data_IF_703892233176
#
_entry.id   IF_703892233176
#
_cell.length_a   1.000
_cell.length_b   1.000
_cell.length_c   1.000
_cell.angle_alpha   90.00
_cell.angle_beta   90.00
_cell.angle_gamma   90.00
#
_symmetry.space_group_name_H-M   'P 1'
#
loop_
_entity.id
_entity.type
_entity.pdbx_description
1 polymer ?
2 non-polymer ?
3 non-polymer ?
4 non-polymer ?
5 non-polymer ?
6 water ?
#
# COMPACT_ATOMS: atom_id res chain seq x y z
N UNK A 3 -7.18 7.91 14.00
CA UNK A 3 -6.83 7.47 12.61
C UNK A 3 -7.07 5.96 12.45
N UNK A 4 -7.99 5.62 11.56
CA UNK A 4 -8.25 4.22 11.21
C UNK A 4 -7.50 3.89 9.92
N UNK A 5 -6.44 3.08 10.07
CA UNK A 5 -5.59 2.65 8.97
C UNK A 5 -6.33 1.86 7.89
N UNK A 6 -7.19 0.94 8.32
CA UNK A 6 -7.97 0.12 7.39
C UNK A 6 -8.99 0.95 6.60
N UNK A 7 -9.61 1.93 7.26
CA UNK A 7 -10.54 2.86 6.61
C UNK A 7 -9.85 3.66 5.50
N UNK A 8 -8.62 4.12 5.78
CA UNK A 8 -7.78 4.79 4.78
C UNK A 8 -7.45 3.88 3.60
N UNK A 9 -7.16 2.61 3.90
CA UNK A 9 -6.82 1.62 2.87
C UNK A 9 -8.00 1.35 1.94
N UNK A 10 -9.19 1.22 2.52
CA UNK A 10 -10.42 0.98 1.76
C UNK A 10 -10.79 2.18 0.89
N UNK A 11 -10.47 3.38 1.37
CA UNK A 11 -10.70 4.64 0.66
C UNK A 11 -9.71 4.89 -0.48
N UNK A 12 -8.44 4.55 -0.27
CA UNK A 12 -7.35 5.02 -1.14
C UNK A 12 -6.55 3.95 -1.88
N UNK A 13 -6.60 2.70 -1.43
CA UNK A 13 -5.65 1.68 -1.89
C UNK A 13 -6.29 0.42 -2.46
N UNK A 14 -7.48 0.10 -1.96
CA UNK A 14 -8.25 -1.11 -2.28
C UNK A 14 -8.48 -1.33 -3.79
N UNK A 15 -8.61 -0.23 -4.54
CA UNK A 15 -8.87 -0.31 -5.98
C UNK A 15 -7.74 -0.98 -6.77
N UNK A 16 -6.51 -0.92 -6.25
CA UNK A 16 -5.37 -1.58 -6.88
C UNK A 16 -4.80 -2.74 -6.05
N UNK A 17 -4.73 -2.54 -4.73
CA UNK A 17 -4.30 -3.59 -3.79
C UNK A 17 -5.51 -4.08 -3.00
N UNK A 18 -6.00 -5.28 -3.31
CA UNK A 18 -7.16 -5.86 -2.61
C UNK A 18 -6.89 -6.14 -1.14
N UNK A 19 -7.96 -6.24 -0.35
CA UNK A 19 -7.85 -6.48 1.11
C UNK A 19 -7.20 -7.81 1.49
N UNK A 20 -7.33 -8.81 0.61
CA UNK A 20 -6.79 -10.15 0.86
C UNK A 20 -5.26 -10.28 0.71
N UNK A 21 -4.60 -9.17 0.36
CA UNK A 21 -3.15 -9.16 0.12
C UNK A 21 -2.77 -9.48 -1.31
N UNK A 22 -3.75 -9.40 -2.21
CA UNK A 22 -3.58 -9.71 -3.63
C UNK A 22 -4.02 -8.51 -4.47
N UNK A 23 -3.24 -8.15 -5.51
CA UNK A 23 -3.65 -7.03 -6.36
C UNK A 23 -4.95 -7.31 -7.11
N UNK A 24 -5.73 -6.26 -7.35
CA UNK A 24 -6.91 -6.35 -8.21
C UNK A 24 -6.45 -6.50 -9.66
N UNK A 25 -7.42 -6.72 -10.56
CA UNK A 25 -7.16 -6.76 -11.99
C UNK A 25 -6.49 -5.47 -12.48
N UNK A 26 -7.00 -4.32 -12.03
CA UNK A 26 -6.39 -3.01 -12.31
C UNK A 26 -4.97 -2.90 -11.74
N UNK A 27 -4.83 -3.21 -10.45
CA UNK A 27 -3.52 -3.18 -9.77
C UNK A 27 -2.44 -3.95 -10.50
N UNK A 28 -2.73 -5.20 -10.82
CA UNK A 28 -1.79 -6.09 -11.51
C UNK A 28 -1.42 -5.60 -12.91
N UNK A 29 -2.41 -5.06 -13.63
CA UNK A 29 -2.18 -4.47 -14.95
C UNK A 29 -1.23 -3.28 -14.93
N UNK A 30 -1.26 -2.53 -13.83
CA UNK A 30 -0.36 -1.39 -13.65
C UNK A 30 1.03 -1.81 -13.14
N UNK A 31 1.11 -3.01 -12.56
CA UNK A 31 2.39 -3.59 -12.17
C UNK A 31 2.54 -3.96 -10.70
N UNK A 32 1.44 -3.94 -9.95
CA UNK A 32 1.46 -4.29 -8.53
C UNK A 32 1.59 -5.80 -8.34
N UNK A 33 2.25 -6.19 -7.24
CA UNK A 33 2.37 -7.59 -6.82
C UNK A 33 1.66 -7.83 -5.48
N UNK A 34 1.72 -9.05 -4.97
CA UNK A 34 1.07 -9.41 -3.70
C UNK A 34 1.74 -8.75 -2.51
N UNK A 35 0.92 -8.31 -1.55
CA UNK A 35 1.42 -8.00 -0.20
C UNK A 35 1.54 -9.27 0.63
N UNK A 36 0.61 -10.21 0.42
CA UNK A 36 0.57 -11.48 1.15
C UNK A 36 1.66 -12.40 0.62
N UNK A 37 2.89 -12.08 1.00
CA UNK A 37 4.08 -12.77 0.53
C UNK A 37 5.15 -12.60 1.60
N UNK A 38 5.47 -13.71 2.27
CA UNK A 38 6.46 -13.73 3.36
C UNK A 38 7.81 -13.13 2.97
N UNK A 39 8.32 -13.50 1.79
CA UNK A 39 9.60 -13.00 1.27
C UNK A 39 9.57 -11.49 1.04
N UNK A 40 8.49 -11.01 0.41
CA UNK A 40 8.33 -9.57 0.16
C UNK A 40 8.30 -8.79 1.47
N UNK A 41 7.50 -9.27 2.43
CA UNK A 41 7.36 -8.62 3.73
C UNK A 41 8.70 -8.56 4.47
N UNK A 42 9.42 -9.68 4.47
CA UNK A 42 10.73 -9.81 5.13
C UNK A 42 11.81 -8.87 4.57
N UNK A 43 11.80 -8.68 3.25
CA UNK A 43 12.79 -7.83 2.57
C UNK A 43 12.43 -6.34 2.49
N UNK A 44 11.19 -6.00 2.81
CA UNK A 44 10.70 -4.63 2.67
C UNK A 44 10.63 -3.93 4.01
N UNK A 45 11.31 -2.79 4.11
CA UNK A 45 11.33 -1.97 5.32
C UNK A 45 10.10 -1.09 5.39
N UNK A 46 9.76 -0.65 6.61
CA UNK A 46 8.67 0.32 6.81
C UNK A 46 8.89 1.60 6.03
N UNK A 47 10.14 2.05 6.00
CA UNK A 47 10.54 3.25 5.28
C UNK A 47 10.24 3.15 3.78
N UNK A 48 10.55 1.99 3.18
CA UNK A 48 10.24 1.71 1.77
C UNK A 48 8.74 1.80 1.51
N UNK A 49 7.95 1.20 2.40
CA UNK A 49 6.49 1.27 2.34
C UNK A 49 6.00 2.73 2.41
N UNK A 50 6.51 3.48 3.39
CA UNK A 50 6.16 4.89 3.59
C UNK A 50 6.55 5.74 2.37
N UNK A 51 7.77 5.55 1.87
CA UNK A 51 8.23 6.27 0.68
C UNK A 51 7.33 5.99 -0.53
N UNK A 52 6.96 4.72 -0.70
CA UNK A 52 6.08 4.31 -1.80
C UNK A 52 4.72 4.99 -1.74
N UNK A 53 4.11 5.03 -0.56
CA UNK A 53 2.82 5.72 -0.38
C UNK A 53 3.01 7.22 -0.66
N UNK A 54 4.07 7.81 -0.11
CA UNK A 54 4.36 9.23 -0.31
C UNK A 54 4.60 9.63 -1.76
N UNK A 55 5.45 8.88 -2.45
CA UNK A 55 5.95 9.30 -3.76
C UNK A 55 5.34 8.57 -4.95
N UNK A 56 4.84 7.36 -4.71
CA UNK A 56 4.33 6.50 -5.78
C UNK A 56 5.42 6.06 -6.74
N UNK A 57 5.00 5.69 -7.94
CA UNK A 57 5.88 5.26 -9.02
C UNK A 57 5.25 5.79 -10.31
N UNK A 58 6.02 6.57 -11.11
CA UNK A 58 5.52 7.14 -12.37
C UNK A 58 4.83 6.08 -13.22
N UNK A 59 3.63 6.40 -13.71
CA UNK A 59 2.83 5.53 -14.59
C UNK A 59 2.28 4.26 -13.93
N UNK A 60 2.48 4.12 -12.62
CA UNK A 60 2.06 2.91 -11.90
C UNK A 60 1.18 3.22 -10.68
N UNK A 61 1.69 4.08 -9.80
CA UNK A 61 1.01 4.44 -8.56
C UNK A 61 1.17 5.94 -8.33
N UNK A 62 0.06 6.62 -8.08
CA UNK A 62 0.07 8.05 -7.75
C UNK A 62 0.76 8.30 -6.39
N UNK A 63 1.38 9.49 -6.22
CA UNK A 63 1.86 9.86 -4.88
C UNK A 63 0.69 10.21 -3.96
N UNK A 64 0.81 9.88 -2.67
CA UNK A 64 -0.23 10.20 -1.70
C UNK A 64 0.16 11.27 -0.68
N UNK A 65 1.37 11.82 -0.82
CA UNK A 65 1.92 12.79 0.14
C UNK A 65 1.10 14.09 0.25
N UNK A 66 0.44 14.47 -0.84
CA UNK A 66 -0.38 15.69 -0.87
C UNK A 66 -1.82 15.41 -0.45
N UNK A 67 -2.15 14.13 -0.26
CA UNK A 67 -3.48 13.70 0.19
C UNK A 67 -3.51 13.19 1.63
N UNK A 68 -2.38 12.66 2.10
CA UNK A 68 -2.29 12.06 3.44
C UNK A 68 -1.16 12.67 4.25
N UNK A 69 -1.40 12.82 5.55
CA UNK A 69 -0.38 13.32 6.48
C UNK A 69 0.62 12.18 6.74
N UNK A 70 1.84 12.49 7.24
CA UNK A 70 2.76 11.42 7.66
C UNK A 70 2.17 10.40 8.65
N UNK A 71 1.33 10.87 9.58
CA UNK A 71 0.63 10.00 10.54
C UNK A 71 -0.31 9.03 9.84
N UNK A 72 -1.04 9.53 8.84
CA UNK A 72 -1.96 8.71 8.07
C UNK A 72 -1.22 7.66 7.24
N UNK A 73 -0.11 8.07 6.61
CA UNK A 73 0.76 7.15 5.85
C UNK A 73 1.36 6.07 6.77
N UNK A 74 1.81 6.47 7.96
CA UNK A 74 2.34 5.52 8.95
C UNK A 74 1.27 4.50 9.40
N UNK A 75 0.04 4.98 9.59
CA UNK A 75 -1.10 4.12 9.96
C UNK A 75 -1.42 3.03 8.93
N UNK A 76 -1.01 3.26 7.68
CA UNK A 76 -1.19 2.28 6.60
C UNK A 76 -0.19 1.12 6.64
N UNK A 77 0.94 1.31 7.33
CA UNK A 77 2.00 0.28 7.41
C UNK A 77 1.48 -1.06 7.99
N UNK A 78 0.82 -1.05 9.19
CA UNK A 78 0.32 -2.35 9.70
C UNK A 78 -0.80 -2.98 8.86
N UNK A 79 -1.45 -2.19 8.00
CA UNK A 79 -2.41 -2.73 7.04
C UNK A 79 -1.68 -3.50 5.92
N UNK A 80 -0.68 -2.85 5.32
CA UNK A 80 0.18 -3.46 4.29
C UNK A 80 0.84 -4.74 4.83
N UNK A 81 1.26 -4.69 6.09
CA UNK A 81 1.87 -5.82 6.80
C UNK A 81 0.91 -6.99 7.06
N UNK A 82 -0.39 -6.71 7.03
CA UNK A 82 -1.42 -7.75 7.16
C UNK A 82 -1.99 -7.91 8.56
N UNK A 83 -1.76 -6.91 9.42
CA UNK A 83 -2.17 -6.95 10.83
C UNK A 83 -3.49 -6.23 11.12
N UNK A 84 -3.89 -5.33 10.21
CA UNK A 84 -5.08 -4.44 10.34
C UNK A 84 -4.92 -3.44 11.47
X LIG B 1 0.37 0.96 -4.42
X LIG B 1 3.39 -0.47 -5.23
X LIG B 1 1.03 0.55 -1.08
X LIG B 1 -2.38 2.91 -3.69
X LIG B 1 -0.67 0.64 -7.67
X LIG B 1 1.97 0.19 -3.33
X LIG B 1 3.08 -0.41 -3.80
X LIG B 1 4.02 -0.90 -2.78
X LIG B 1 3.33 -0.59 -1.52
X LIG B 1 2.08 0.06 -2.00
X LIG B 1 3.79 -0.86 -0.11
X LIG B 1 5.33 -1.60 -3.03
X LIG B 1 6.61 -0.88 -2.71
X LIG B 1 7.72 -1.90 -2.83
X LIG B 1 7.48 -3.07 -3.21
X LIG B 1 8.87 -1.53 -2.56
X LIG B 1 -0.52 1.65 -2.66
X LIG B 1 -0.14 1.37 -1.39
X LIG B 1 -0.98 1.99 -0.32
X LIG B 1 -1.98 2.69 -1.14
X LIG B 1 -1.62 2.40 -2.54
X LIG B 1 -0.84 1.89 1.18
X LIG B 1 -3.10 3.53 -0.68
X LIG B 1 -2.72 4.84 -0.03
X LIG B 1 -1.26 1.69 -5.51
X LIG B 1 -2.31 2.41 -5.06
X LIG B 1 -3.35 2.72 -6.09
X LIG B 1 -2.81 2.04 -7.27
X LIG B 1 -1.55 1.42 -6.79
X LIG B 1 -4.62 3.52 -5.93
X LIG B 1 -3.41 1.94 -8.63
X LIG B 1 -3.66 3.20 -9.42
X LIG B 1 1.24 0.23 -6.17
X LIG B 1 0.70 0.18 -7.40
X LIG B 1 1.57 -0.39 -8.45
X LIG B 1 2.79 -0.73 -7.71
X LIG B 1 2.45 -0.31 -6.33
X LIG B 1 1.28 -0.58 -9.91
X LIG B 1 4.09 -1.31 -8.20
X LIG B 1 5.03 -0.10 -8.32
X LIG B 1 6.36 -0.24 -7.59
X LIG B 1 7.25 0.62 -7.81
X LIG B 1 6.55 -1.18 -6.78
X LIG C 1 9.37 0.82 -7.37
X LIG D 1 7.45 -15.41 -2.47
X LIG E 1 16.54 5.28 5.57
X LIG F 1 7.90 -2.48 10.97
X LIG G 1 -0.98 -12.58 -12.66
X LIG H 1 14.37 5.21 -2.13
X LIG I 1 -7.89 8.21 -3.26
X LIG J 1 -9.53 9.95 2.63
X LIG K 1 -11.42 -0.78 11.32
X LIG L 1 -2.71 -6.58 -1.88
X LIG M 1 18.29 5.88 3.45
X LIG N 1 -3.34 -7.15 3.39
X LIG N 1 -1.92 -7.07 3.22
X LIG N 1 -3.98 -5.83 2.97
X LIG N 1 -3.62 -5.55 1.61
X LIG O 1 -8.56 -9.80 -6.04
X LIG O 1 -7.83 -9.15 -4.98
X LIG O 1 -9.14 -11.11 -5.52
X LIG O 1 -8.10 -11.89 -4.93
X LIG P 1 -6.02 14.63 5.21
X LIG P 1 -6.05 15.48 6.36
X LIG P 1 -7.37 13.95 5.06
X LIG P 1 -7.33 12.67 5.72
X LIG Q 1 3.15 -4.50 -4.27
X LIG Q 1 3.55 -4.41 -5.64
X LIG Q 1 4.26 -5.16 -3.43
X LIG Q 1 4.42 -6.55 -3.75
X LIG R 1 13.21 -4.53 7.43
X LIG R 1 13.85 -4.58 6.15
X LIG R 1 12.60 -5.89 7.74
X LIG R 1 11.54 -6.17 6.82
X LIG S 1 5.02 -2.38 11.55
X LIG S 1 5.97 -3.02 11.05
X LIG S 1 5.19 -1.23 11.98
X LIG S 1 3.67 -3.02 11.64
#
# INVERSE_FOLDING_TARGET
SNIDGMKLFLQHCKTCHGVDGNPTDLGEGLGARKFADAEWQAKTSDERIIEQINEGTPEMMMPFKEKLTPEEVKALVPVVRGFKK
HEC FE CHA CHB CHC CHD NA C1A C2A C3A C4A CMA CAA CBA CGA O1A O2A NB C1B C2B C3B C4B CMB CAB CBB NC C1C C2C C3C C4C CMC CAC CBC ND C1D C2D C3D C4D CMD CAD CBD CGD O1D O2D
ZN ZN
ZN ZN
ZN ZN
ZN ZN
ZN ZN
ZN ZN
ZN ZN
ZN ZN
ZN ZN
ZN ZN
ZN ZN
EDO C1 O1 C2 O2
EDO C1 O1 C2 O2
EDO C1 O1 C2 O2
EDO C1 O1 C2 O2
EDO C1 O1 C2 O2
ACT C O OXT CH3
#
